data_IF_005619480460
#
_entry.id   IF_005619480460
#
_cell.length_a   1.000
_cell.length_b   1.000
_cell.length_c   1.000
_cell.angle_alpha   90.00
_cell.angle_beta   90.00
_cell.angle_gamma   90.00
#
_symmetry.space_group_name_H-M   'P 1'
#
loop_
_entity.id
_entity.type
_entity.pdbx_description
1 polymer ?
#
# COMPACT_ATOMS: atom_id res chain seq x y z
N UNK A 1 -23.81 44.97 -3.36
CA UNK A 1 -22.75 44.29 -1.89
C UNK A 1 -22.40 42.86 -2.26
N UNK A 2 -21.30 42.64 -2.78
CA UNK A 2 -21.03 41.70 -3.34
C UNK A 2 -20.55 40.42 -2.83
N UNK A 3 -21.15 39.50 -3.33
CA UNK A 3 -21.04 37.83 -3.02
C UNK A 3 -20.61 37.22 -3.93
N UNK A 4 -18.81 37.35 -3.98
CA UNK A 4 -18.34 36.90 -5.34
C UNK A 4 -18.72 35.61 -5.80
N UNK A 5 -18.82 35.58 -7.51
CA UNK A 5 -18.95 34.70 -8.01
C UNK A 5 -17.40 33.71 -7.82
N UNK A 6 -17.73 32.47 -7.46
CA UNK A 6 -16.34 31.69 -6.86
C UNK A 6 -16.25 31.38 -8.42
N UNK A 7 -15.52 31.46 -9.26
CA UNK A 7 -14.96 30.90 -10.26
C UNK A 7 -14.43 29.43 -9.64
N UNK A 8 -15.66 28.55 -10.20
CA UNK A 8 -15.30 27.12 -9.52
C UNK A 8 -14.03 26.94 -11.02
N UNK A 9 -13.21 25.95 -10.63
CA UNK A 9 -12.11 26.12 -11.14
C UNK A 9 -12.34 24.71 -12.08
N UNK A 10 -13.92 24.30 -12.27
CA UNK A 10 -13.79 22.73 -13.06
C UNK A 10 -15.95 23.14 -13.29
N UNK A 11 -15.92 22.55 -14.20
CA UNK A 11 -17.23 22.60 -14.77
C UNK A 11 -18.16 21.24 -14.82
N UNK A 12 -18.91 21.17 -13.95
CA UNK A 12 -20.01 19.93 -13.69
C UNK A 12 -21.13 19.93 -15.31
N UNK A 13 -21.06 18.60 -15.81
CA UNK A 13 -21.48 18.08 -17.11
C UNK A 13 -22.12 16.91 -16.49
N UNK A 14 -23.75 17.05 -17.30
CA UNK A 14 -24.26 15.70 -16.91
C UNK A 14 -24.19 15.32 -18.98
N UNK A 15 -23.90 14.21 -19.06
CA UNK A 15 -23.82 13.83 -20.46
C UNK A 15 -25.27 13.06 -20.97
N UNK A 16 -25.45 12.86 -21.97
CA UNK A 16 -26.45 11.88 -22.48
C UNK A 16 -25.63 10.24 -22.76
N UNK A 17 -26.60 9.47 -23.22
CA UNK A 17 -25.88 8.23 -23.42
C UNK A 17 -25.24 8.45 -24.61
N UNK A 18 -23.88 7.65 -25.11
CA UNK A 18 -22.91 7.94 -26.64
C UNK A 18 -22.40 9.50 -26.61
N UNK A 19 -22.30 10.57 -25.72
CA UNK A 19 -21.67 11.49 -25.76
C UNK A 19 -20.10 10.90 -25.79
N UNK A 20 -19.51 11.40 -26.88
CA UNK A 20 -18.00 11.67 -27.00
C UNK A 20 -17.59 13.08 -26.21
N UNK A 21 -16.67 12.74 -25.08
CA UNK A 21 -16.23 13.72 -23.88
C UNK A 21 -14.94 13.91 -25.01
N UNK A 22 -14.28 13.42 -25.51
CA UNK A 22 -12.60 13.93 -26.05
C UNK A 22 -12.81 12.90 -27.27
N UNK A 23 -12.26 13.46 -28.23
CA UNK A 23 -11.58 12.45 -29.71
C UNK A 23 -10.73 12.14 -29.90
N UNK A 24 -9.75 11.39 -30.21
CA UNK A 24 -8.45 10.78 -30.48
C UNK A 24 -8.07 11.97 -31.83
N UNK A 25 -6.96 12.53 -31.44
CA UNK A 25 -6.48 13.55 -32.24
C UNK A 25 -6.24 14.69 -31.43
N UNK A 26 -7.70 15.12 -30.82
CA UNK A 26 -7.47 16.67 -29.95
C UNK A 26 -6.34 16.56 -28.73
N UNK A 27 -6.14 17.75 -28.40
CA UNK A 27 -5.54 18.65 -27.61
C UNK A 27 -5.69 17.69 -26.40
N UNK A 28 -4.66 17.89 -25.23
CA UNK A 28 -4.98 16.92 -24.07
C UNK A 28 -4.54 18.15 -22.97
N UNK A 29 -5.45 18.96 -22.54
CA UNK A 29 -5.59 20.20 -21.89
C UNK A 29 -6.72 20.25 -20.89
N UNK A 30 -7.30 19.42 -20.42
CA UNK A 30 -8.46 18.19 -19.58
C UNK A 30 -8.46 17.18 -19.31
N UNK A 31 -8.84 17.18 -18.53
CA UNK A 31 -9.63 15.24 -17.93
C UNK A 31 -10.94 15.44 -17.49
N UNK A 32 -11.73 14.69 -17.60
CA UNK A 32 -12.72 14.25 -16.87
C UNK A 32 -13.04 13.56 -15.23
N UNK A 33 -13.62 14.01 -14.29
CA UNK A 33 -13.52 13.05 -13.42
C UNK A 33 -14.91 12.67 -13.33
N UNK A 34 -15.40 10.85 -13.48
CA UNK A 34 -16.57 10.66 -13.54
C UNK A 34 -17.59 10.83 -12.27
N UNK A 35 -17.99 11.39 -11.96
CA UNK A 35 -19.03 11.43 -10.39
C UNK A 35 -20.03 10.21 -9.99
N UNK A 36 -21.13 10.01 -11.71
CA UNK A 36 -21.80 9.18 -11.48
C UNK A 36 -22.05 8.93 -13.21
N UNK A 37 -21.84 7.25 -13.52
CA UNK A 37 -21.95 7.12 -14.93
C UNK A 37 -21.06 5.96 -15.15
N UNK A 38 -20.51 5.85 -16.82
CA UNK A 38 -19.67 5.09 -17.20
C UNK A 38 -19.20 5.92 -18.38
N UNK A 39 -17.70 5.46 -18.46
CA UNK A 39 -17.60 6.07 -20.27
C UNK A 39 -16.90 4.92 -20.71
N UNK A 40 -16.61 4.64 -21.92
CA UNK A 40 -15.55 3.66 -22.45
C UNK A 40 -14.36 4.35 -23.70
N UNK A 41 -13.82 3.88 -22.89
CA UNK A 41 -12.37 4.25 -24.30
C UNK A 41 -12.21 3.56 -25.63
N UNK A 42 -12.02 3.77 -26.59
CA UNK A 42 -12.10 3.74 -27.91
C UNK A 42 -11.01 4.16 -28.89
N UNK A 43 -10.68 2.89 -29.69
CA UNK A 43 -9.38 3.02 -30.40
C UNK A 43 -9.89 3.11 -32.13
N UNK A 44 -9.16 3.69 -32.68
CA UNK A 44 -9.20 3.44 -34.18
C UNK A 44 -8.35 2.78 -34.85
N UNK A 45 -8.73 1.74 -35.33
CA UNK A 45 -8.36 0.91 -36.29
C UNK A 45 -8.52 0.78 -37.35
N UNK A 46 -8.22 -0.24 -38.06
CA UNK A 46 -8.66 -0.11 -40.10
C UNK A 46 -10.37 -0.51 -39.90
N UNK A 47 -10.47 -1.52 -39.41
CA UNK A 47 -11.71 -1.26 -39.47
C UNK A 47 -12.95 -1.22 -38.69
N UNK A 48 -12.20 -0.08 -38.10
CA UNK A 48 -13.31 0.97 -37.52
C UNK A 48 -12.93 0.86 -35.88
N UNK A 49 -13.81 1.76 -35.31
CA UNK A 49 -13.93 2.31 -33.66
C UNK A 49 -13.90 0.68 -32.60
N UNK A 50 -12.75 0.30 -32.57
CA UNK A 50 -12.63 -0.91 -31.12
C UNK A 50 -12.31 -0.37 -29.19
N UNK A 51 -13.40 -0.97 -28.97
CA UNK A 51 -13.81 -0.97 -27.04
C UNK A 51 -12.67 -1.21 -26.57
N UNK A 52 -11.49 -0.61 -25.66
CA UNK A 52 -10.48 -1.13 -25.08
C UNK A 52 -10.58 -0.63 -23.69
N UNK A 53 -11.28 -0.35 -23.08
CA UNK A 53 -11.30 -0.05 -21.96
C UNK A 53 -12.60 0.32 -21.03
N UNK A 54 -12.92 0.76 -19.87
CA UNK A 54 -14.26 1.22 -19.12
C UNK A 54 -13.83 1.73 -18.05
N UNK A 55 -14.41 2.53 -17.41
CA UNK A 55 -14.20 3.70 -16.57
C UNK A 55 -15.70 4.02 -15.84
N UNK A 56 -15.72 3.87 -14.62
CA UNK A 56 -16.89 4.43 -14.04
C UNK A 56 -16.90 5.28 -12.85
N UNK A 57 -17.63 5.55 -11.90
CA UNK A 57 -17.44 6.35 -10.52
C UNK A 57 -16.02 6.52 -10.00
N UNK A 58 -15.37 7.98 -9.93
CA UNK A 58 -14.21 7.81 -9.11
C UNK A 58 -13.10 7.61 -10.04
N UNK A 59 -13.46 7.51 -10.65
CA UNK A 59 -12.10 7.17 -12.19
C UNK A 59 -11.84 9.15 -13.12
N UNK A 60 -10.46 9.22 -13.09
CA UNK A 60 -10.18 10.13 -14.07
C UNK A 60 -10.50 9.85 -15.77
N UNK A 61 -10.90 10.02 -16.26
CA UNK A 61 -10.58 9.72 -17.75
C UNK A 61 -9.94 11.12 -18.76
N UNK A 62 -9.25 10.27 -19.43
CA UNK A 62 -8.16 11.22 -20.75
C UNK A 62 -6.93 11.91 -19.67
N UNK A 63 -6.75 11.51 -18.62
CA UNK A 63 -5.38 11.82 -17.21
C UNK A 63 -4.35 11.84 -18.00
N UNK A 64 -3.83 10.10 -18.77
CA UNK A 64 -2.52 9.47 -19.24
C UNK A 64 -2.11 10.49 -20.07
N UNK A 65 -2.87 11.34 -21.24
CA UNK A 65 -2.56 11.63 -22.19
C UNK A 65 -2.24 13.49 -21.76
N UNK A 66 -2.76 14.15 -20.75
CA UNK A 66 -2.42 15.54 -20.21
C UNK A 66 -1.24 14.67 -19.29
N UNK A 67 -0.92 13.86 -18.79
CA UNK A 67 -0.04 13.15 -17.65
C UNK A 67 1.59 13.32 -18.53
N UNK A 68 1.41 12.62 -19.98
CA UNK A 68 2.31 12.31 -21.02
C UNK A 68 2.49 13.79 -21.75
N UNK A 69 2.07 14.50 -21.32
CA UNK A 69 1.80 15.88 -22.39
C UNK A 69 2.24 15.25 -23.88
N UNK A 70 0.95 14.87 -24.40
CA UNK A 70 0.55 14.51 -25.77
C UNK A 70 -0.87 14.45 -26.46
N UNK A 71 -1.31 14.79 -27.55
CA UNK A 71 -2.55 14.32 -27.79
C UNK A 71 -3.01 13.52 -27.51
N UNK A 72 -4.71 13.72 -27.35
CA UNK A 72 -5.28 12.42 -27.43
C UNK A 72 -5.20 10.85 -27.94
N UNK A 73 -4.87 10.17 -27.50
CA UNK A 73 -4.56 8.38 -28.24
C UNK A 73 -5.85 8.34 -28.43
N UNK A 74 -6.48 8.10 -27.70
CA UNK A 74 -8.35 7.34 -27.63
C UNK A 74 -9.42 8.71 -27.61
N UNK A 75 -10.64 7.50 -28.29
CA UNK A 75 -11.72 8.59 -28.07
C UNK A 75 -12.51 7.66 -26.74
N UNK A 76 -13.19 9.38 -26.08
CA UNK A 76 -13.79 8.76 -24.76
C UNK A 76 -15.10 8.90 -24.68
N UNK A 77 -16.18 8.01 -24.66
CA UNK A 77 -17.08 8.17 -25.11
C UNK A 77 -18.15 7.53 -23.65
N UNK A 78 -18.95 8.36 -23.24
CA UNK A 78 -20.28 7.74 -22.32
C UNK A 78 -21.18 6.32 -22.87
N UNK A 79 -21.24 5.77 -22.18
CA UNK A 79 -22.17 4.68 -22.32
C UNK A 79 -23.89 4.28 -21.69
N UNK A 80 -23.81 5.27 -20.86
CA UNK A 80 -24.92 5.96 -20.09
C UNK A 80 -25.09 6.84 -20.40
N UNK A 81 -26.17 7.88 -19.27
CA UNK A 81 -25.75 9.14 -19.07
C UNK A 81 -25.38 8.96 -17.75
N UNK A 82 -24.64 10.09 -17.69
CA UNK A 82 -23.02 10.08 -16.93
C UNK A 82 -22.69 11.84 -16.64
N UNK A 83 -22.32 11.42 -15.54
CA UNK A 83 -22.23 13.27 -14.64
C UNK A 83 -21.03 13.13 -14.89
N UNK A 84 -19.89 14.84 -14.93
CA UNK A 84 -18.69 14.64 -14.73
C UNK A 84 -18.37 16.01 -14.47
N UNK A 85 -17.29 16.09 -13.86
CA UNK A 85 -16.34 17.22 -13.67
C UNK A 85 -15.08 17.15 -14.69
N UNK A 86 -15.56 18.63 -15.65
CA UNK A 86 -14.79 18.61 -16.48
C UNK A 86 -13.20 19.72 -15.35
N UNK A 87 -12.50 19.00 -15.82
CA UNK A 87 -10.82 20.13 -15.15
C UNK A 87 -9.85 20.33 -16.18
N UNK A 88 -9.34 21.81 -16.15
CA UNK A 88 -7.87 21.82 -16.61
C UNK A 88 -6.85 21.36 -16.79
N UNK A 89 -6.25 20.41 -17.15
CA UNK A 89 -5.01 19.76 -17.03
C UNK A 89 -4.05 20.43 -16.15
N UNK A 90 -4.60 21.66 -15.75
CA UNK A 90 -3.19 22.70 -14.06
C UNK A 90 -4.41 22.31 -13.21
N UNK A 91 -5.51 21.99 -13.20
CA UNK A 91 -5.70 21.66 -11.68
C UNK A 91 -6.27 20.64 -11.65
N UNK A 92 -6.30 19.30 -12.55
CA UNK A 92 -6.27 18.14 -12.27
C UNK A 92 -4.63 17.78 -12.03
N UNK A 93 -3.30 18.29 -12.59
CA UNK A 93 -2.15 18.54 -11.83
C UNK A 93 -1.69 18.90 -10.46
N UNK A 94 -2.38 19.91 -10.00
CA UNK A 94 -2.76 20.82 -8.69
C UNK A 94 -3.42 19.72 -7.69
N UNK A 95 -4.91 18.83 -8.15
CA UNK A 95 -5.25 17.71 -7.43
C UNK A 95 -4.54 16.94 -6.93
N UNK A 96 -3.98 16.37 -8.21
CA UNK A 96 -2.56 15.18 -8.16
C UNK A 96 -1.79 15.59 -7.19
N UNK A 97 -0.82 16.50 -7.31
CA UNK A 97 0.14 16.99 -6.40
C UNK A 97 -0.36 17.29 -5.27
N UNK A 98 -1.52 17.69 -4.52
CA UNK A 98 -2.16 18.12 -3.26
C UNK A 98 -2.85 16.57 -2.74
N UNK A 99 -3.30 15.71 -3.47
CA UNK A 99 -3.35 14.47 -3.55
C UNK A 99 -2.05 13.37 -2.89
N UNK A 100 -1.44 14.13 -3.09
CA UNK A 100 0.11 13.30 -3.15
C UNK A 100 0.89 13.91 -1.63
N UNK A 101 0.46 15.19 -1.85
CA UNK A 101 1.21 15.96 -0.44
C UNK A 101 -0.02 15.75 0.67
N UNK A 102 -1.33 15.40 0.34
CA UNK A 102 -1.92 14.96 1.49
C UNK A 102 -1.91 13.27 1.94
N UNK A 103 -1.53 13.03 0.73
CA UNK A 103 -0.68 11.63 1.02
C UNK A 103 0.83 11.47 1.05
N UNK A 104 1.25 12.46 1.52
CA UNK A 104 2.85 12.68 2.25
C UNK A 104 2.63 11.60 3.60
N UNK A 105 3.53 10.88 3.91
CA UNK A 105 3.15 10.00 4.80
C UNK A 105 3.07 10.41 6.04
N UNK A 106 1.95 10.49 6.60
CA UNK A 106 1.87 10.47 7.96
C UNK A 106 2.64 9.48 8.75
N UNK A 107 4.15 10.02 9.30
CA UNK A 107 5.11 9.79 9.78
C UNK A 107 5.16 8.01 9.84
N UNK A 108 5.58 7.06 9.40
CA UNK A 108 4.90 5.87 9.17
C UNK A 108 5.03 5.43 10.69
N UNK A 109 4.69 4.84 11.46
CA UNK A 109 4.93 4.31 12.52
C UNK A 109 6.17 3.69 12.79
N UNK A 110 7.20 4.75 13.56
CA UNK A 110 8.86 3.77 13.48
C UNK A 110 8.34 2.75 14.45
N UNK A 111 8.59 1.46 13.55
CA UNK A 111 9.16 0.03 14.32
C UNK A 111 10.17 -0.06 14.23
N UNK A 112 10.78 -0.30 16.21
CA UNK A 112 11.82 -0.82 16.75
C UNK A 112 11.61 -2.50 17.12
N UNK A 113 12.82 -3.58 16.74
CA UNK A 113 12.49 -4.60 17.37
C UNK A 113 13.59 -4.60 18.52
N UNK A 114 13.62 -4.28 19.84
CA UNK A 114 14.74 -4.05 21.13
C UNK A 114 14.96 -5.76 21.25
N UNK A 115 15.60 -5.53 22.07
CA UNK A 115 16.01 -6.76 22.69
C UNK A 115 15.24 -6.83 24.34
N UNK A 116 15.20 -7.93 24.98
CA UNK A 116 14.10 -8.29 25.88
C UNK A 116 14.75 -9.45 26.74
N UNK A 117 15.50 -9.97 26.59
CA UNK A 117 16.73 -10.56 27.27
C UNK A 117 18.46 -10.89 27.01
N UNK A 118 18.79 -11.56 27.88
CA UNK A 118 19.97 -11.15 27.37
C UNK A 118 20.56 -12.20 26.15
N UNK A 119 19.56 -13.37 25.55
CA UNK A 119 19.84 -13.85 24.34
C UNK A 119 19.63 -12.94 23.38
N UNK A 120 18.54 -12.38 22.95
CA UNK A 120 17.80 -11.00 22.41
C UNK A 120 19.06 -10.15 22.41
N UNK A 121 19.59 -9.83 23.74
CA UNK A 121 20.76 -8.87 23.31
C UNK A 121 21.92 -8.56 22.87
N UNK A 122 22.56 -10.18 22.78
CA UNK A 122 23.68 -10.66 21.97
C UNK A 122 22.98 -10.59 19.92
N UNK A 123 21.77 -10.42 20.09
CA UNK A 123 21.49 -10.59 18.78
C UNK A 123 21.00 -9.25 17.97
N UNK A 124 20.69 -8.26 18.79
CA UNK A 124 20.59 -7.18 18.35
C UNK A 124 21.20 -5.36 19.08
N UNK A 125 21.18 -4.69 18.44
CA UNK A 125 21.82 -3.21 19.20
C UNK A 125 20.99 -3.09 20.03
N UNK A 126 21.69 -2.13 21.52
CA UNK A 126 20.96 -2.43 22.25
C UNK A 126 19.74 -1.13 22.22
N UNK A 127 19.82 0.08 20.87
CA UNK A 127 18.52 0.72 21.02
C UNK A 127 17.68 -0.18 19.94
N UNK A 128 18.24 -0.74 19.61
CA UNK A 128 16.91 -2.22 19.11
C UNK A 128 17.29 -1.38 17.29
N UNK A 129 16.67 -2.95 16.36
CA UNK A 129 16.42 -3.08 15.02
C UNK A 129 15.48 -2.55 14.75
N UNK A 130 15.72 -0.71 13.67
CA UNK A 130 14.86 -0.40 13.03
C UNK A 130 14.07 -1.29 11.91
N UNK A 131 13.26 -1.18 11.91
CA UNK A 131 12.18 -2.11 10.70
C UNK A 131 12.23 -1.40 9.74
N UNK A 132 12.37 -1.35 8.33
CA UNK A 132 12.54 -0.49 7.28
C UNK A 132 12.08 -1.55 6.30
N UNK A 133 11.79 -3.11 6.02
CA UNK A 133 11.22 -3.80 5.38
C UNK A 133 10.39 -4.39 5.84
N UNK A 134 8.93 -4.81 5.04
CA UNK A 134 8.07 -5.66 5.55
C UNK A 134 7.76 -6.16 4.36
N UNK A 135 7.09 -7.37 4.65
CA UNK A 135 7.15 -8.54 6.00
C UNK A 135 8.36 -8.91 6.58
N UNK A 136 8.83 -8.92 7.69
CA UNK A 136 9.99 -8.86 8.65
C UNK A 136 9.56 -10.07 9.41
N UNK A 137 10.77 -11.31 8.64
CA UNK A 137 10.74 -12.82 9.81
C UNK A 137 11.85 -12.36 10.18
N UNK A 138 11.16 -13.21 11.42
CA UNK A 138 12.14 -13.87 12.37
C UNK A 138 12.38 -15.38 12.92
N UNK A 139 13.54 -16.08 12.82
CA UNK A 139 13.47 -18.03 13.32
C UNK A 139 14.89 -17.98 12.84
N UNK A 140 14.79 -19.58 13.00
CA UNK A 140 16.36 -19.57 13.24
C UNK A 140 16.94 -20.12 11.77
N UNK A 141 18.26 -20.31 11.51
CA UNK A 141 19.33 -20.18 10.39
C UNK A 141 18.78 -21.81 9.79
N UNK A 142 18.41 -22.10 9.11
CA UNK A 142 18.00 -23.20 7.88
C UNK A 142 19.13 -23.97 7.55
N UNK A 143 19.74 -25.35 7.09
CA UNK A 143 20.41 -25.90 6.68
C UNK A 143 20.67 -25.94 5.13
N UNK A 144 19.59 -25.29 4.54
CA UNK A 144 19.22 -25.71 3.06
C UNK A 144 19.10 -24.54 2.16
N UNK A 145 20.12 -24.08 2.07
CA UNK A 145 20.06 -22.78 1.21
C UNK A 145 19.43 -22.74 -0.09
N UNK A 146 18.38 -23.02 -0.11
CA UNK A 146 16.99 -22.51 -0.99
C UNK A 146 16.12 -21.85 -0.36
N UNK A 147 16.53 -20.80 0.40
CA UNK A 147 15.85 -19.63 0.54
C UNK A 147 14.93 -18.95 -0.66
N UNK A 148 13.57 -19.01 -0.98
CA UNK A 148 13.15 -18.35 -1.71
C UNK A 148 13.91 -17.05 -2.81
N UNK A 149 13.89 -16.97 -3.55
CA UNK A 149 14.76 -15.76 -4.54
C UNK A 149 14.26 -14.03 -4.48
N UNK A 150 13.51 -14.36 -3.33
CA UNK A 150 12.69 -12.78 -2.86
C UNK A 150 13.57 -12.48 -1.39
N UNK A 151 14.70 -12.76 -0.97
CA UNK A 151 15.21 -12.48 0.17
C UNK A 151 16.06 -11.24 0.42
N UNK A 152 15.07 -9.68 0.47
CA UNK A 152 15.91 -9.53 0.89
C UNK A 152 16.16 -9.43 2.91
N UNK A 153 17.29 -9.05 2.63
CA UNK A 153 18.39 -9.83 3.89
C UNK A 153 18.04 -8.83 4.95
N UNK A 154 17.65 -7.39 4.46
CA UNK A 154 16.84 -6.68 5.57
C UNK A 154 15.63 -6.75 5.50
N UNK A 155 14.97 -7.82 5.72
CA UNK A 155 13.81 -8.03 5.44
C UNK A 155 13.63 -9.35 6.75
N UNK A 156 14.51 -9.58 7.75
CA UNK A 156 14.87 -10.69 8.43
C UNK A 156 15.96 -10.78 9.09
N UNK A 157 15.95 -11.56 10.59
CA UNK A 157 16.24 -12.08 11.57
C UNK A 157 16.78 -13.34 11.48
N UNK A 158 17.35 -13.57 11.36
CA UNK A 158 18.24 -15.02 11.68
C UNK A 158 18.77 -15.37 12.61
N UNK A 159 18.79 -16.31 13.59
CA UNK A 159 19.02 -16.66 14.68
C UNK A 159 20.05 -18.09 14.75
N UNK A 160 20.68 -18.05 14.85
CA UNK A 160 21.81 -19.36 14.75
C UNK A 160 21.52 -19.99 16.13
N UNK A 161 21.16 -21.21 15.91
CA UNK A 161 20.97 -22.27 17.36
C UNK A 161 21.42 -23.25 17.05
N UNK A 162 22.08 -24.15 17.74
CA UNK A 162 22.43 -25.67 18.14
C UNK A 162 21.28 -26.46 18.53
N UNK A 163 21.01 -27.96 18.15
CA UNK A 163 19.93 -28.78 18.70
C UNK A 163 20.48 -28.36 20.24
N UNK A 164 19.14 -28.89 21.01
CA UNK A 164 17.57 -28.96 20.22
C UNK A 164 17.12 -27.50 20.12
N UNK A 165 16.97 -27.86 19.22
CA UNK A 165 15.89 -26.75 18.46
C UNK A 165 14.59 -25.85 19.36
N UNK A 166 14.48 -24.81 19.65
CA UNK A 166 13.70 -24.17 20.07
C UNK A 166 12.53 -23.16 19.18
N UNK A 167 13.58 -22.38 18.30
CA UNK A 167 12.96 -21.96 16.95
C UNK A 167 12.98 -22.77 15.90
N UNK A 168 11.70 -22.14 15.05
CA UNK A 168 11.55 -22.41 13.76
C UNK A 168 12.04 -21.67 12.66
N UNK A 169 12.60 -22.00 11.58
CA UNK A 169 12.75 -21.36 10.29
C UNK A 169 12.41 -19.97 10.39
N UNK A 170 11.25 -20.22 10.49
CA UNK A 170 10.03 -18.57 10.01
C UNK A 170 9.08 -18.98 11.64
N UNK A 171 9.66 -18.58 12.70
CA UNK A 171 9.23 -18.43 13.73
C UNK A 171 7.67 -17.74 13.87
N UNK A 172 7.75 -15.93 13.62
CA UNK A 172 7.32 -15.19 13.44
C UNK A 172 7.57 -14.36 12.35
N UNK A 173 6.66 -13.72 12.42
CA UNK A 173 6.48 -12.41 11.15
C UNK A 173 5.35 -11.28 11.09
N UNK A 174 6.25 -10.01 11.20
CA UNK A 174 5.78 -8.92 11.36
C UNK A 174 5.24 -8.12 9.91
N UNK A 175 3.99 -7.62 9.59
CA UNK A 175 3.77 -6.85 8.76
C UNK A 175 3.16 -6.09 9.30
N UNK A 176 2.80 -4.70 7.83
CA UNK A 176 2.64 -3.94 7.92
C UNK A 176 1.82 -3.59 6.40
N UNK A 177 0.14 -3.18 7.18
CA UNK A 177 -0.29 -2.63 5.79
C UNK A 177 -0.82 -1.17 6.60
N UNK A 178 0.05 -0.37 5.58
CA UNK A 178 -0.80 1.35 5.95
C UNK A 178 0.58 1.58 7.58
N UNK A 179 -0.27 2.21 9.01
CA UNK A 179 0.41 2.15 9.61
C UNK A 179 -0.15 1.32 10.84
N UNK A 180 -1.01 -0.10 10.30
CA UNK A 180 -1.34 -0.96 10.87
C UNK A 180 0.14 -2.15 11.06
N UNK A 181 0.69 -2.44 12.21
CA UNK A 181 1.28 -3.31 12.66
C UNK A 181 0.68 -4.50 12.72
N UNK A 182 1.04 -5.47 12.61
CA UNK A 182 0.59 -7.21 12.95
C UNK A 182 1.41 -8.04 12.97
N UNK A 183 1.40 -9.01 13.75
CA UNK A 183 2.39 -10.17 14.17
C UNK A 183 1.64 -11.38 13.72
N UNK A 184 2.35 -12.33 13.06
CA UNK A 184 1.62 -13.56 12.72
C UNK A 184 2.89 -14.67 12.79
N UNK A 185 2.18 -15.28 13.71
CA UNK A 185 3.00 -17.08 13.70
C UNK A 185 2.72 -18.14 12.71
N UNK A 186 3.65 -18.44 11.41
CA UNK A 186 3.10 -19.30 10.25
C UNK A 186 3.04 -20.75 10.63
N UNK A 187 2.48 -21.03 11.93
CA UNK A 187 2.90 -22.23 12.34
C UNK A 187 4.21 -23.01 13.32
N UNK A 188 5.06 -22.30 13.91
CA UNK A 188 5.57 -22.37 14.78
C UNK A 188 5.61 -23.51 15.68
N UNK A 189 7.03 -24.68 15.69
CA UNK A 189 6.69 -25.50 16.56
C UNK A 189 6.17 -25.40 18.12
N UNK A 190 6.65 -24.51 18.69
CA UNK A 190 6.39 -24.19 20.19
C UNK A 190 5.60 -22.78 20.13
N UNK A 191 5.16 -22.21 19.15
CA UNK A 191 4.15 -21.06 19.37
C UNK A 191 4.84 -19.78 20.12
N UNK A 192 4.27 -18.23 19.30
CA UNK A 192 4.85 -17.43 19.98
C UNK A 192 4.04 -16.65 20.38
N UNK A 193 4.37 -15.88 21.34
CA UNK A 193 2.94 -15.08 22.25
C UNK A 193 3.36 -13.59 22.11
N UNK A 194 2.18 -12.77 22.21
CA UNK A 194 2.40 -11.51 22.21
C UNK A 194 1.81 -10.91 23.34
N UNK A 195 2.50 -10.15 24.09
CA UNK A 195 1.51 -9.64 25.52
C UNK A 195 1.10 -10.67 26.15
N UNK A 196 1.71 -12.00 26.12
CA UNK A 196 1.08 -13.33 27.37
C UNK A 196 0.48 -14.43 26.42
N UNK A 197 -0.33 -13.42 25.12
CA UNK A 197 -1.49 -14.04 24.13
C UNK A 197 -0.47 -14.99 23.24
N UNK A 198 -1.26 -16.36 23.13
CA UNK A 198 -0.82 -17.00 21.64
C UNK A 198 -0.70 -16.79 20.22
N UNK A 199 -0.10 -15.96 19.56
CA UNK A 199 -0.34 -16.00 18.44
C UNK A 199 -0.09 -17.15 17.28
N UNK A 200 -1.32 -17.38 16.26
CA UNK A 200 -1.11 -18.20 14.78
C UNK A 200 -1.31 -17.69 14.14
N UNK A 201 -1.78 -18.49 12.97
CA UNK A 201 -1.82 -17.95 11.23
C UNK A 201 -2.67 -16.63 11.10
N UNK A 202 -3.62 -16.20 12.46
CA UNK A 202 -4.37 -15.13 12.59
C UNK A 202 -3.94 -13.86 12.59
N UNK A 203 -3.45 -12.94 11.92
CA UNK A 203 -2.36 -11.76 12.91
C UNK A 203 -3.10 -11.20 13.43
N UNK A 204 -2.35 -10.80 14.84
CA UNK A 204 -2.85 -10.14 15.91
C UNK A 204 -2.41 -8.47 15.27
N UNK A 205 -3.02 -7.16 15.50
CA UNK A 205 -3.19 -5.95 15.02
C UNK A 205 -2.29 -5.51 16.45
N UNK A 206 -1.53 -4.66 16.62
CA UNK A 206 -0.51 -4.10 17.91
C UNK A 206 -1.35 -2.55 17.88
N UNK A 207 -0.82 -1.94 18.90
CA UNK A 207 -1.33 -0.76 18.93
C UNK A 207 -0.03 0.13 18.52
N UNK A 208 -0.54 1.41 17.93
CA UNK A 208 0.86 2.25 17.65
C UNK A 208 0.42 3.21 19.05
N UNK A 209 1.83 3.93 19.19
CA UNK A 209 2.42 4.24 20.20
C UNK A 209 2.49 3.67 21.56
N UNK A 210 2.75 2.40 21.50
CA UNK A 210 3.33 0.91 22.61
C UNK A 210 4.21 0.41 22.41
N UNK A 211 4.39 -0.44 23.34
CA UNK A 211 5.87 -1.87 23.57
C UNK A 211 4.98 -2.57 23.85
N UNK A 212 5.23 -3.64 22.32
CA UNK A 212 4.71 -5.27 23.19
C UNK A 212 5.31 -5.84 23.46
N UNK A 213 5.60 -6.80 24.02
CA UNK A 213 6.53 -8.03 24.54
C UNK A 213 5.99 -9.04 23.38
N UNK A 214 7.26 -9.71 22.95
CA UNK A 214 7.23 -10.26 21.73
C UNK A 214 8.02 -11.94 22.28
N UNK A 215 7.33 -13.14 22.53
CA UNK A 215 8.80 -14.47 23.19
C UNK A 215 7.89 -15.25 22.37
N UNK A 216 9.22 -16.19 21.21
CA UNK A 216 9.04 -16.88 20.51
C UNK A 216 9.70 -17.95 21.05
N UNK A 217 8.87 -19.26 20.66
CA UNK A 217 9.39 -20.64 21.19
C UNK A 217 9.32 -21.07 22.62
N UNK A 218 7.55 -20.36 22.91
CA UNK A 218 6.88 -20.95 24.14
C UNK A 218 7.51 -20.24 25.48
N UNK A 219 6.61 -19.53 26.48
CA UNK A 219 6.14 -18.61 28.04
C UNK A 219 7.99 -18.71 28.60
N UNK A 220 8.20 -20.24 28.99
CA UNK A 220 9.70 -19.81 29.44
C UNK A 220 11.39 -19.48 28.57
N UNK A 221 10.86 -19.19 27.46
CA UNK A 221 11.97 -18.94 25.87
C UNK A 221 12.66 -17.87 26.56
N UNK A 222 14.27 -17.95 25.98
CA UNK A 222 14.86 -17.01 26.21
C UNK A 222 14.71 -16.18 25.00
N UNK A 223 13.95 -16.36 23.86
CA UNK A 223 14.17 -15.39 22.91
C UNK A 223 12.68 -14.67 23.03
N UNK A 224 13.43 -13.46 23.66
CA UNK A 224 12.09 -12.14 23.82
C UNK A 224 12.45 -11.12 23.28
N UNK A 225 11.60 -10.14 22.76
CA UNK A 225 12.18 -9.23 22.39
C UNK A 225 10.71 -8.12 22.57
N UNK A 226 11.12 -6.78 22.62
CA UNK A 226 9.61 -5.87 22.73
C UNK A 226 9.90 -5.11 21.19
N UNK A 227 8.66 -5.03 20.81
CA UNK A 227 8.61 -4.37 19.75
C UNK A 227 7.71 -2.95 19.54
N UNK A 228 8.74 -1.73 19.81
CA UNK A 228 8.08 -0.86 19.61
C UNK A 228 7.48 -0.11 18.83
N UNK A 229 6.45 0.85 18.65
CA UNK A 229 5.62 1.20 17.23
C UNK A 229 5.66 2.44 17.63
N UNK A 230 6.39 3.47 17.38
CA UNK A 230 6.07 5.35 17.76
C UNK A 230 5.42 6.09 16.63
#
# INVERSE_FOLDING_TARGET
MHRSDEVRPFIEKQLAAGTVIFWAGDPSDAVALIIDGEVEVLAEQVNGLVRIGKHGNGAYVGDKDVLAERPRRFTFRTTRPTRVEMLSGHLFMERMRAARAAAEPRAEALVRLLPASTLSAGLLPEEGLCLTSFPFSVGREGSDGKEDAASDAQARLVIAESPPYRLSRRHFTILREGDIIRVVDPGSRLGTLVDGQRVGLEPVTLAAGSTHEIIAGGASSPYRFQLAID
#
